data_IF_469142848045
#
_entry.id   IF_469142848045
#
_cell.length_a   1.000
_cell.length_b   1.000
_cell.length_c   1.000
_cell.angle_alpha   90.00
_cell.angle_beta   90.00
_cell.angle_gamma   90.00
#
_symmetry.space_group_name_H-M   'P 1'
#
loop_
_entity.id
_entity.type
_entity.pdbx_description
1 polymer ?
#
# COMPACT_ATOMS: atom_id res chain seq x y z
N UNK A 1 -1.78 6.07 -8.66
CA UNK A 1 -1.52 6.26 -7.27
C UNK A 1 -3.03 5.70 -6.86
N UNK A 2 -2.63 5.06 -5.82
CA UNK A 2 -4.26 4.20 -5.31
C UNK A 2 -4.31 3.96 -3.56
N UNK A 3 -5.21 3.94 -3.06
CA UNK A 3 -5.18 3.08 -2.10
C UNK A 3 -5.29 1.47 -2.38
N UNK A 4 -4.27 1.11 -1.63
CA UNK A 4 -4.45 -0.77 -2.12
C UNK A 4 -4.84 -1.24 -0.79
N UNK A 5 -5.67 -2.55 -1.08
CA UNK A 5 -6.21 -2.90 -0.04
C UNK A 5 -5.97 -4.43 -0.56
N UNK A 6 -5.00 -5.09 0.92
CA UNK A 6 -4.64 -6.36 0.70
C UNK A 6 -5.50 -7.11 2.23
N UNK A 7 -6.13 -8.26 1.62
CA UNK A 7 -6.47 -9.06 2.50
C UNK A 7 -6.33 -11.01 2.31
N UNK A 8 -5.52 -11.65 3.42
CA UNK A 8 -5.58 -12.62 3.72
C UNK A 8 -7.04 -13.47 4.39
N UNK A 9 -7.11 -14.61 3.39
CA UNK A 9 -7.68 -15.90 3.82
C UNK A 9 -9.67 -15.11 3.79
N UNK A 10 -10.01 -13.84 3.11
CA UNK A 10 -10.88 -13.86 2.74
C UNK A 10 -11.54 -14.44 1.48
N UNK A 11 -12.82 -14.99 1.36
CA UNK A 11 -13.68 -15.84 0.57
C UNK A 11 -14.76 -15.30 0.19
N UNK A 12 -15.05 -16.11 -0.43
CA UNK A 12 -16.89 -16.13 -1.36
C UNK A 12 -17.90 -15.76 -0.94
N UNK A 13 -18.09 -16.87 0.43
CA UNK A 13 -18.96 -16.87 1.71
C UNK A 13 -18.68 -16.52 2.69
N UNK A 14 -19.75 -15.82 3.51
CA UNK A 14 -19.33 -15.11 4.70
C UNK A 14 -19.18 -16.41 5.54
N UNK A 15 -18.29 -17.71 5.98
CA UNK A 15 -18.01 -17.65 7.21
C UNK A 15 -17.40 -16.94 8.19
N UNK A 16 -18.35 -16.55 8.94
CA UNK A 16 -17.94 -15.51 10.50
C UNK A 16 -17.02 -16.10 11.45
N UNK A 17 -17.38 -16.01 12.35
CA UNK A 17 -16.63 -15.86 14.01
C UNK A 17 -15.77 -17.82 13.91
N UNK A 18 -16.60 -18.53 13.13
CA UNK A 18 -16.04 -19.89 13.09
C UNK A 18 -14.81 -19.90 12.58
N UNK A 19 -13.95 -19.14 11.77
CA UNK A 19 -12.65 -19.26 11.65
C UNK A 19 -11.74 -18.48 12.39
N UNK A 20 -11.90 -18.18 13.49
CA UNK A 20 -11.27 -17.49 14.98
C UNK A 20 -10.75 -18.59 15.44
N UNK A 21 -12.66 -19.33 15.67
CA UNK A 21 -13.05 -20.31 16.76
C UNK A 21 -11.73 -21.43 16.53
N UNK A 22 -11.77 -21.79 14.71
CA UNK A 22 -11.81 -22.90 14.54
C UNK A 22 -9.47 -22.93 14.25
N UNK A 23 -9.22 -21.31 14.20
CA UNK A 23 -7.64 -21.56 14.14
C UNK A 23 -7.12 -21.39 15.34
N UNK A 24 -7.86 -20.94 16.48
CA UNK A 24 -7.45 -21.15 18.06
C UNK A 24 -7.84 -22.79 18.73
N UNK A 25 -8.46 -23.62 18.10
CA UNK A 25 -8.50 -24.77 18.47
C UNK A 25 -7.74 -25.77 17.57
N UNK A 26 -7.42 -25.34 16.35
CA UNK A 26 -6.48 -26.18 15.72
C UNK A 26 -5.68 -25.67 15.12
N UNK A 27 -5.18 -24.38 15.64
CA UNK A 27 -4.09 -23.86 14.77
C UNK A 27 -4.22 -23.24 13.75
N UNK A 28 -3.59 -22.35 13.32
CA UNK A 28 -4.38 -21.48 12.24
C UNK A 28 -3.63 -19.84 11.86
N UNK A 29 -3.95 -19.46 10.75
CA UNK A 29 -4.04 -17.82 11.11
C UNK A 29 -5.91 -17.65 11.35
N UNK A 30 -6.25 -16.64 12.18
CA UNK A 30 -7.65 -16.04 11.51
C UNK A 30 -7.88 -15.39 10.28
N UNK A 31 -6.73 -15.20 9.65
CA UNK A 31 -6.81 -14.37 8.51
C UNK A 31 -6.37 -12.81 9.04
N UNK A 32 -5.38 -11.74 8.02
CA UNK A 32 -5.22 -10.51 8.26
C UNK A 32 -5.95 -9.45 6.83
N UNK A 33 -5.63 -8.26 7.38
CA UNK A 33 -5.93 -6.86 6.22
C UNK A 33 -5.16 -6.02 6.32
N UNK A 34 -4.60 -5.25 5.47
CA UNK A 34 -3.50 -4.40 5.51
C UNK A 34 -3.84 -3.61 4.04
N UNK A 35 -3.84 -2.30 4.29
CA UNK A 35 -4.12 -0.99 3.61
C UNK A 35 -2.54 -0.24 2.99
N UNK A 36 -2.20 0.21 1.86
CA UNK A 36 -1.47 0.92 1.76
C UNK A 36 -1.62 1.50 0.79
N UNK A 37 -1.25 3.27 0.75
CA UNK A 37 -1.56 4.44 0.38
C UNK A 37 -0.30 4.39 -0.39
N UNK A 38 -0.41 5.10 -1.79
CA UNK A 38 0.75 5.72 -2.40
C UNK A 38 -0.13 6.88 -3.09
N UNK A 39 0.76 8.06 -3.09
CA UNK A 39 0.55 9.45 -3.84
C UNK A 39 1.67 10.20 -4.52
N UNK A 40 1.87 10.83 -5.49
CA UNK A 40 2.95 11.33 -5.85
C UNK A 40 4.24 12.19 -5.56
N UNK A 41 5.18 12.19 -5.27
CA UNK A 41 6.20 12.89 -4.67
C UNK A 41 6.29 14.08 -5.97
N UNK A 42 5.38 14.84 -5.53
CA UNK A 42 5.54 16.37 -6.26
C UNK A 42 5.46 16.96 -5.42
N UNK A 43 5.71 18.54 -5.30
CA UNK A 43 5.57 19.39 -4.32
C UNK A 43 4.30 19.66 -3.76
N UNK A 44 2.68 19.12 -3.59
CA UNK A 44 1.52 18.60 -3.02
C UNK A 44 1.70 17.34 -1.94
N UNK A 45 2.30 16.47 -2.58
CA UNK A 45 2.77 15.08 -2.02
C UNK A 45 4.04 15.91 -1.50
N UNK A 46 4.66 16.29 -0.76
CA UNK A 46 5.88 16.89 -0.25
C UNK A 46 5.65 17.36 1.24
N UNK A 47 4.55 18.16 0.54
CA UNK A 47 3.92 19.17 1.90
C UNK A 47 3.20 18.20 2.91
N UNK A 48 1.99 17.44 2.26
CA UNK A 48 1.64 16.18 2.57
C UNK A 48 2.45 15.11 3.35
N UNK A 49 3.44 14.61 2.86
CA UNK A 49 4.35 13.75 3.52
C UNK A 49 4.94 14.41 4.62
N UNK A 50 5.44 15.53 4.60
CA UNK A 50 5.96 16.69 5.96
C UNK A 50 5.18 16.74 6.47
N UNK A 51 3.93 16.75 6.36
CA UNK A 51 2.46 17.03 7.49
C UNK A 51 2.69 15.70 8.28
N UNK A 52 2.67 15.13 8.24
CA UNK A 52 2.65 13.09 8.32
C UNK A 52 3.77 12.12 8.92
N UNK A 53 5.08 12.93 8.50
CA UNK A 53 5.95 12.27 8.70
C UNK A 53 7.04 12.02 10.12
N UNK A 54 6.00 12.78 10.92
CA UNK A 54 6.23 12.72 12.58
C UNK A 54 5.71 12.08 13.48
N UNK A 55 4.40 11.41 12.71
CA UNK A 55 3.66 11.05 13.50
C UNK A 55 4.24 9.81 14.26
N UNK A 56 4.30 9.54 15.16
CA UNK A 56 4.58 8.12 15.58
C UNK A 56 4.21 6.74 15.31
N UNK A 57 4.74 5.73 14.72
CA UNK A 57 3.94 4.54 14.40
C UNK A 57 3.91 4.87 12.42
N UNK A 58 3.57 5.94 12.31
CA UNK A 58 3.47 6.24 11.13
C UNK A 58 4.63 5.88 9.89
N UNK A 59 4.68 5.14 8.87
CA UNK A 59 6.07 4.92 8.34
C UNK A 59 5.79 5.71 7.02
N UNK A 60 6.18 6.95 6.38
CA UNK A 60 5.86 7.25 4.95
C UNK A 60 7.88 7.41 4.39
N UNK A 61 7.84 6.93 3.41
CA UNK A 61 8.83 6.22 2.82
C UNK A 61 8.65 6.57 1.19
N UNK A 62 9.47 6.83 0.26
CA UNK A 62 9.90 6.99 -1.41
C UNK A 62 10.08 5.51 -1.65
N UNK A 63 9.45 5.64 -3.06
CA UNK A 63 9.78 4.33 -4.19
C UNK A 63 9.59 4.56 -5.02
N UNK A 64 9.95 3.74 -6.48
CA UNK A 64 9.80 4.12 -7.92
C UNK A 64 8.29 2.96 -8.31
N UNK A 65 7.56 3.39 -9.17
CA UNK A 65 6.46 3.14 -9.52
C UNK A 65 6.25 2.96 -11.46
N UNK A 66 6.10 2.54 -12.05
CA UNK A 66 5.36 2.59 -13.41
C UNK A 66 3.94 2.71 -13.44
N UNK A 67 4.02 3.91 -13.91
CA UNK A 67 2.42 4.92 -14.27
C UNK A 67 2.37 4.70 -15.52
N UNK A 68 1.16 4.82 -16.20
CA UNK A 68 1.12 4.80 -17.22
C UNK A 68 0.47 6.62 -17.55
N UNK A 69 1.79 6.84 -18.78
CA UNK A 69 1.37 8.62 -19.15
C UNK A 69 0.80 8.04 -20.08
N UNK A 70 -0.02 9.57 -20.56
CA UNK A 70 -1.44 9.47 -22.06
C UNK A 70 -0.25 10.86 -22.73
N UNK A 71 0.47 9.99 -23.86
CA UNK A 71 0.71 11.19 -24.69
C UNK A 71 -0.45 11.66 -25.67
N UNK A 72 0.68 12.83 -26.43
CA UNK A 72 -0.04 13.64 -27.53
C UNK A 72 -1.05 12.64 -27.94
N UNK A 73 -0.90 12.06 -28.88
CA UNK A 73 -1.42 11.14 -29.82
C UNK A 73 -2.55 10.01 -28.98
N UNK A 74 -3.14 10.15 -27.46
CA UNK A 74 -4.19 9.62 -26.80
C UNK A 74 -3.30 8.38 -26.53
N UNK A 75 -2.10 7.76 -27.05
CA UNK A 75 -1.46 6.55 -26.83
C UNK A 75 -0.88 6.45 -25.05
N UNK A 76 -0.79 5.51 -24.31
CA UNK A 76 -0.22 5.36 -23.19
C UNK A 76 0.92 4.69 -23.32
N UNK A 77 1.80 5.19 -22.86
CA UNK A 77 3.54 4.79 -21.60
C UNK A 77 3.66 5.07 -20.89
N UNK A 78 4.93 3.25 -20.80
CA UNK A 78 4.92 3.35 -19.28
C UNK A 78 5.95 4.59 -18.77
N UNK A 79 5.92 5.35 -17.39
CA UNK A 79 7.07 6.23 -16.98
C UNK A 79 6.96 5.62 -15.51
N UNK A 80 8.37 6.08 -15.35
CA UNK A 80 8.99 5.80 -13.94
C UNK A 80 8.42 6.61 -13.44
N UNK A 81 7.77 6.67 -12.08
CA UNK A 81 7.82 8.06 -11.10
C UNK A 81 8.08 7.64 -9.83
N UNK A 82 8.68 8.73 -9.04
CA UNK A 82 9.11 8.74 -7.55
C UNK A 82 7.56 9.13 -7.12
N UNK A 83 7.08 7.69 -5.89
CA UNK A 83 6.31 7.92 -5.32
C UNK A 83 6.32 8.05 -3.56
N UNK A 84 5.49 8.50 -2.99
CA UNK A 84 5.20 8.09 -1.18
C UNK A 84 4.20 6.95 -1.21
N UNK A 85 4.78 6.38 -0.49
CA UNK A 85 4.22 5.01 0.63
C UNK A 85 3.85 5.04 1.81
N UNK A 86 2.80 4.78 1.82
CA UNK A 86 2.09 4.33 3.63
C UNK A 86 1.46 3.02 3.98
N UNK A 87 2.50 2.00 4.03
CA UNK A 87 1.64 0.62 4.57
C UNK A 87 1.16 1.19 6.27
N UNK A 88 -0.05 0.77 6.19
CA UNK A 88 -0.93 0.54 7.15
C UNK A 88 -1.21 -0.89 7.34
N UNK A 89 -0.93 -1.90 8.54
CA UNK A 89 -1.00 -3.27 8.97
C UNK A 89 -0.99 -3.22 10.81
N UNK A 90 -2.05 -4.14 11.13
CA UNK A 90 -1.72 -4.19 12.35
C UNK A 90 -1.90 -5.55 12.68
N UNK A 91 -0.48 -5.97 13.37
CA UNK A 91 -0.73 -7.34 14.03
C UNK A 91 -0.46 -7.35 15.62
N UNK A 92 -1.05 -8.62 16.04
CA UNK A 92 -0.91 -8.89 17.89
C UNK A 92 0.71 -9.80 17.63
N UNK A 93 1.45 -8.28 18.39
CA UNK A 93 3.09 -8.42 18.57
C UNK A 93 3.38 -9.11 19.89
N UNK A 94 4.72 -9.62 20.19
CA UNK A 94 5.55 -10.05 21.50
C UNK A 94 5.37 -8.83 22.76
N UNK A 95 5.56 -7.40 22.19
CA UNK A 95 4.95 -6.58 23.59
C UNK A 95 3.80 -5.79 22.88
N UNK A 96 2.79 -6.19 23.98
CA UNK A 96 1.74 -5.72 24.16
C UNK A 96 1.24 -3.97 23.39
N UNK A 97 0.76 -3.70 22.38
CA UNK A 97 0.37 -2.71 21.99
C UNK A 97 0.95 -1.90 20.63
N UNK A 98 0.85 -2.39 19.62
CA UNK A 98 0.91 -1.44 18.39
C UNK A 98 1.88 -1.94 17.55
N UNK A 99 2.52 -2.63 16.63
CA UNK A 99 3.30 -2.49 15.49
C UNK A 99 2.71 -2.69 14.24
N UNK A 100 3.01 -1.28 13.45
CA UNK A 100 2.68 -1.47 12.45
C UNK A 100 3.95 -2.12 11.64
N UNK A 101 3.32 -3.12 11.45
CA UNK A 101 3.89 -4.82 10.04
C UNK A 101 4.31 -3.48 8.96
N UNK A 102 5.56 -4.41 8.64
CA UNK A 102 5.76 -4.43 7.02
C UNK A 102 5.19 -5.15 5.96
N UNK A 103 4.98 -5.07 5.19
CA UNK A 103 4.27 -5.67 4.13
C UNK A 103 5.23 -7.32 3.94
N UNK A 104 6.25 -7.08 3.97
CA UNK A 104 7.01 -8.47 4.43
C UNK A 104 6.50 -9.69 5.82
N UNK A 105 6.34 -8.35 6.72
CA UNK A 105 5.91 -9.35 8.12
C UNK A 105 5.07 -9.93 7.87
N UNK A 106 4.06 -9.17 7.20
CA UNK A 106 2.71 -10.08 7.19
C UNK A 106 2.68 -11.10 6.07
N UNK A 107 3.81 -10.81 5.22
CA UNK A 107 3.58 -12.37 4.84
C UNK A 107 4.23 -13.80 5.02
N UNK A 108 5.20 -12.61 6.13
CA UNK A 108 5.77 -13.88 6.69
C UNK A 108 5.02 -14.89 7.90
N UNK A 109 4.27 -13.86 8.55
CA UNK A 109 3.18 -13.71 9.60
C UNK A 109 2.02 -15.10 8.97
N UNK A 110 1.47 -14.82 7.98
CA UNK A 110 1.11 -15.80 7.47
C UNK A 110 0.71 -17.01 7.27
N UNK A 111 2.36 -16.70 6.50
CA UNK A 111 3.23 -18.11 6.25
C UNK A 111 3.32 -19.02 7.08
N UNK A 112 3.86 -18.37 8.27
CA UNK A 112 4.03 -19.46 10.21
C UNK A 112 2.70 -19.86 10.55
N UNK A 113 1.65 -19.08 10.77
CA UNK A 113 0.41 -19.65 11.47
C UNK A 113 -0.27 -20.77 10.28
N UNK A 114 -0.22 -20.39 9.49
CA UNK A 114 -0.77 -21.32 8.12
C UNK A 114 -0.49 -22.95 8.44
N UNK A 115 -1.81 -23.80 8.46
CA UNK A 115 -1.64 -25.24 8.30
C UNK A 115 -1.42 -25.50 7.08
N UNK A 116 -0.87 -25.45 6.03
CA UNK A 116 -0.73 -25.69 4.66
C UNK A 116 -0.48 -26.96 4.15
N UNK A 117 -1.13 -27.43 2.98
CA UNK A 117 -0.90 -28.48 2.84
C UNK A 117 0.50 -28.98 2.15
N UNK A 118 0.20 -30.07 2.82
CA UNK A 118 1.86 -30.82 2.49
C UNK A 118 2.39 -30.58 1.07
N UNK A 119 3.87 -29.92 0.99
CA UNK A 119 4.52 -30.16 -0.25
C UNK A 119 4.29 -31.53 -0.79
N UNK A 120 4.37 -31.53 -1.88
CA UNK A 120 4.55 -33.12 -2.49
C UNK A 120 5.78 -33.24 -2.31
N UNK A 121 6.21 -34.38 -2.06
CA UNK A 121 7.47 -34.85 -2.20
C UNK A 121 8.57 -34.71 -3.01
N UNK A 122 8.04 -34.55 -4.86
CA UNK A 122 8.80 -34.65 -6.25
C UNK A 122 8.84 -33.08 -6.18
N UNK A 123 7.86 -31.52 -5.88
CA UNK A 123 8.27 -30.58 -5.12
C UNK A 123 9.46 -30.39 -4.39
N UNK A 124 9.40 -30.88 -3.40
CA UNK A 124 10.32 -31.29 -2.31
C UNK A 124 11.59 -31.23 -2.87
N UNK A 125 11.85 -32.18 -3.47
CA UNK A 125 12.90 -32.67 -3.56
C UNK A 125 13.60 -31.53 -4.77
N UNK A 126 12.63 -31.56 -5.88
CA UNK A 126 13.32 -30.40 -7.06
C UNK A 126 13.61 -28.86 -6.28
N UNK A 127 12.96 -28.75 -4.88
CA UNK A 127 12.88 -27.44 -4.69
C UNK A 127 14.51 -27.06 -3.66
N UNK A 128 14.59 -28.74 -2.76
CA UNK A 128 15.51 -28.48 -1.60
C UNK A 128 16.56 -30.01 -1.73
N UNK A 129 16.50 -30.86 -2.80
CA UNK A 129 17.03 -32.04 -3.07
C UNK A 129 16.52 -33.04 -1.77
N UNK A 130 17.61 -33.56 -0.99
CA UNK A 130 17.20 -34.90 0.00
C UNK A 130 17.44 -34.02 1.10
N UNK A 131 17.42 -32.70 1.03
CA UNK A 131 17.54 -31.64 2.60
C UNK A 131 16.94 -30.76 2.80
N UNK A 132 15.41 -30.57 3.20
CA UNK A 132 15.28 -29.24 3.99
C UNK A 132 15.56 -28.22 4.77
N UNK A 133 15.78 -26.90 4.36
CA UNK A 133 16.63 -25.87 5.21
C UNK A 133 15.25 -25.87 6.41
N UNK A 134 16.23 -25.38 7.51
CA UNK A 134 15.32 -25.27 8.98
C UNK A 134 14.26 -24.23 9.08
N UNK A 135 15.07 -23.08 8.23
CA UNK A 135 14.41 -21.81 7.87
C UNK A 135 12.69 -22.21 7.14
N UNK A 136 12.79 -23.26 6.27
CA UNK A 136 11.44 -23.58 5.54
C UNK A 136 10.55 -24.71 6.44
N UNK A 137 10.82 -24.98 7.56
CA UNK A 137 10.06 -25.52 8.53
C UNK A 137 9.19 -24.64 9.86
N UNK A 138 8.05 -25.03 10.05
CA UNK A 138 7.44 -24.26 11.01
C UNK A 138 6.27 -24.94 12.01
N UNK A 139 6.36 -24.59 13.22
CA UNK A 139 5.62 -25.51 14.26
C UNK A 139 3.99 -24.85 14.01
N UNK A 140 2.91 -25.27 13.66
CA UNK A 140 1.21 -25.05 14.24
C UNK A 140 1.05 -26.23 15.54
N UNK A 141 0.51 -24.66 16.19
CA UNK A 141 0.16 -25.41 17.35
C UNK A 141 -1.22 -24.79 17.57
N UNK A 142 -2.20 -25.82 18.28
CA UNK A 142 -3.50 -25.23 18.95
C UNK A 142 -4.15 -25.95 19.79
N UNK A 143 -5.45 -25.35 20.51
CA UNK A 143 -5.14 -26.30 21.66
C UNK A 143 -5.83 -26.99 21.53
N UNK A 144 -6.08 -28.06 20.92
CA UNK A 144 -6.42 -29.53 20.16
C UNK A 144 -5.61 -30.14 19.49
N UNK A 145 -4.16 -29.59 19.17
CA UNK A 145 -3.09 -29.97 18.36
C UNK A 145 -1.67 -29.69 18.88
N UNK A 146 -1.14 -31.05 19.42
CA UNK A 146 0.33 -31.21 19.90
C UNK A 146 1.12 -30.61 18.27
N UNK A 147 2.11 -29.88 19.27
CA UNK A 147 2.75 -29.05 18.28
C UNK A 147 3.13 -29.66 16.99
N UNK A 148 3.27 -29.39 15.64
CA UNK A 148 3.37 -30.61 14.38
C UNK A 148 4.18 -29.46 13.97
N UNK A 149 5.42 -29.84 13.29
CA UNK A 149 6.31 -29.45 12.47
C UNK A 149 6.39 -29.38 11.26
N UNK A 150 5.74 -28.55 10.28
CA UNK A 150 5.48 -28.84 9.02
C UNK A 150 6.55 -27.74 7.77
N UNK A 151 6.76 -28.54 6.55
CA UNK A 151 7.45 -28.34 5.69
C UNK A 151 7.08 -27.19 4.26
N UNK A 152 7.13 -26.26 4.47
CA UNK A 152 6.52 -25.06 3.47
C UNK A 152 7.74 -24.19 2.90
N UNK A 153 7.72 -24.10 1.47
CA UNK A 153 8.03 -23.04 0.66
C UNK A 153 8.26 -21.50 1.55
N UNK A 154 9.24 -20.70 2.12
CA UNK A 154 9.23 -19.81 2.88
C UNK A 154 9.38 -18.36 1.54
N UNK A 155 10.53 -19.10 0.74
CA UNK A 155 11.06 -17.59 0.37
C UNK A 155 11.65 -18.09 -0.93
N UNK A 156 10.88 -17.70 -2.31
CA UNK A 156 12.47 -17.87 -3.36
C UNK A 156 12.63 -16.37 -4.05
N UNK A 157 13.92 -16.46 -4.43
CA UNK A 157 15.01 -14.97 -4.33
C UNK A 157 15.03 -15.77 -6.37
N UNK A 158 14.37 -14.26 -6.79
CA UNK A 158 14.52 -14.16 -8.24
C UNK A 158 16.21 -13.71 -8.61
N UNK A 159 17.12 -14.37 -8.58
CA UNK A 159 18.32 -13.40 -8.22
C UNK A 159 18.98 -13.16 -9.49
N UNK A 160 18.17 -13.45 -10.66
CA UNK A 160 18.36 -13.22 -12.55
C UNK A 160 18.06 -11.63 -12.25
N UNK A 161 17.01 -11.62 -12.31
CA UNK A 161 15.75 -10.36 -11.45
C UNK A 161 17.08 -9.03 -10.56
N UNK A 162 17.12 -9.40 -9.68
CA UNK A 162 18.10 -8.85 -8.84
C UNK A 162 19.20 -8.41 -9.17
N UNK A 163 20.41 -9.32 -9.86
CA UNK A 163 21.08 -9.09 -10.54
C UNK A 163 21.13 -8.31 -11.50
N UNK A 164 19.76 -7.78 -12.48
CA UNK A 164 19.26 -6.87 -13.33
C UNK A 164 19.22 -5.76 -13.12
N UNK A 165 19.02 -5.54 -11.57
CA UNK A 165 18.17 -4.05 -11.12
C UNK A 165 19.21 -3.63 -9.48
N UNK A 166 19.63 -2.93 -9.89
CA UNK A 166 20.87 -2.26 -8.50
C UNK A 166 19.81 -1.18 -8.14
N UNK A 167 20.01 -1.14 -6.71
CA UNK A 167 19.39 0.02 -5.97
C UNK A 167 19.78 1.02 -6.49
N UNK A 168 21.22 1.22 -6.26
CA UNK A 168 21.95 2.40 -6.66
C UNK A 168 21.31 3.05 -8.00
N UNK A 169 20.64 2.60 -9.03
CA UNK A 169 19.93 2.98 -9.97
C UNK A 169 18.06 3.23 -10.14
N UNK A 170 17.67 3.06 -8.32
CA UNK A 170 16.35 3.50 -8.35
C UNK A 170 16.22 4.91 -8.35
N UNK A 171 15.13 5.21 -8.79
CA UNK A 171 14.97 7.50 -8.60
C UNK A 171 14.19 7.08 -7.39
N UNK A 172 13.73 6.75 -6.29
CA UNK A 172 13.38 6.70 -5.39
C UNK A 172 15.00 7.13 -4.64
N UNK A 173 15.19 5.75 -4.37
CA UNK A 173 16.67 5.82 -3.23
C UNK A 173 17.49 7.25 -3.93
N UNK A 174 17.86 7.38 -5.28
CA UNK A 174 18.66 8.42 -5.22
C UNK A 174 18.00 10.37 -5.40
N UNK A 175 16.75 9.85 -5.25
CA UNK A 175 16.38 11.32 -4.51
C UNK A 175 16.64 11.30 -2.72
N UNK A 176 16.27 10.47 -2.15
CA UNK A 176 16.59 10.15 -0.95
C UNK A 176 18.22 10.51 -0.80
N UNK A 177 18.93 9.75 -1.00
CA UNK A 177 20.62 10.63 -1.01
C UNK A 177 20.99 11.15 -1.56
N UNK A 178 20.24 11.80 -2.25
CA UNK A 178 20.40 13.64 -2.88
C UNK A 178 19.98 14.18 -1.51
N UNK A 179 19.09 14.35 -1.01
CA UNK A 179 18.62 14.91 0.07
C UNK A 179 19.59 14.57 1.46
N UNK A 180 19.75 13.36 1.53
CA UNK A 180 20.10 12.93 2.80
C UNK A 180 22.00 13.66 2.54
N UNK A 181 22.71 14.01 1.12
CA UNK A 181 23.47 14.80 0.81
C UNK A 181 23.84 16.44 1.61
N UNK A 182 22.37 16.97 0.84
CA UNK A 182 22.25 18.26 0.93
C UNK A 182 22.16 18.67 2.33
N UNK A 183 21.70 17.90 3.20
CA UNK A 183 21.07 18.13 4.77
C UNK A 183 22.84 17.64 5.37
N UNK A 184 23.64 17.08 4.95
CA UNK A 184 24.86 16.72 5.31
C UNK A 184 25.86 17.96 5.01
N UNK A 185 25.79 18.59 3.85
CA UNK A 185 26.44 19.66 3.48
C UNK A 185 26.13 20.84 4.55
N UNK A 186 24.67 21.21 4.51
CA UNK A 186 23.86 22.28 5.52
C UNK A 186 24.42 22.32 6.65
N UNK A 187 24.31 20.70 7.54
CA UNK A 187 24.77 20.81 8.91
C UNK A 187 26.05 21.48 8.73
N UNK A 188 27.17 20.64 7.95
CA UNK A 188 28.83 21.25 7.64
C UNK A 188 28.61 22.39 7.71
N UNK A 189 28.57 23.36 6.71
CA UNK A 189 28.36 24.70 6.43
C UNK A 189 27.92 25.69 8.25
N UNK A 190 27.02 24.90 8.94
CA UNK A 190 26.74 25.47 10.15
C UNK A 190 27.95 24.93 11.26
N UNK A 191 28.70 23.78 10.97
CA UNK A 191 29.81 23.54 12.03
C UNK A 191 30.88 23.78 11.78
N UNK A 192 31.14 24.30 10.48
CA UNK A 192 32.45 25.00 9.86
C UNK A 192 31.74 26.95 10.47
N UNK A 193 30.75 27.48 10.50
CA UNK A 193 30.76 28.56 10.76
C UNK A 193 30.65 28.76 12.17
N UNK A 194 30.47 27.72 12.98
CA UNK A 194 30.62 27.45 14.57
C UNK A 194 31.82 27.66 14.46
N UNK A 195 32.90 26.58 14.01
CA UNK A 195 34.12 26.84 14.07
C UNK A 195 35.29 28.15 14.10
N UNK A 196 35.00 29.04 13.02
CA UNK A 196 35.33 29.98 12.76
C UNK A 196 34.90 30.66 13.97
N UNK A 197 33.66 30.83 14.49
CA UNK A 197 33.31 32.22 15.68
C UNK A 197 34.50 31.45 16.96
N UNK A 198 34.61 30.15 16.84
CA UNK A 198 35.77 29.78 18.25
C UNK A 198 36.56 30.26 17.76
N UNK A 199 37.30 30.15 16.85
CA UNK A 199 38.59 30.50 16.50
C UNK A 199 38.72 32.06 16.81
N UNK A 200 37.78 33.07 16.21
CA UNK A 200 38.10 34.19 16.45
C UNK A 200 37.56 34.80 18.03
N UNK A 201 36.98 34.27 18.79
CA UNK A 201 37.32 34.42 19.80
C UNK A 201 38.38 34.01 20.81
N UNK A 202 39.17 33.12 20.39
CA UNK A 202 40.48 32.77 20.53
C UNK A 202 41.59 34.24 20.37
N UNK A 203 41.38 34.00 19.17
CA UNK A 203 42.26 35.30 18.44
C UNK A 203 41.94 36.84 19.29
N UNK A 204 40.63 36.72 18.80
CA UNK A 204 40.20 38.37 19.62
C UNK A 204 40.76 38.02 21.89
N UNK A 205 40.76 37.16 22.02
CA UNK A 205 41.39 37.20 23.35
C UNK A 205 42.32 37.37 23.37
N UNK A 206 43.69 36.80 22.73
CA UNK A 206 44.91 36.79 22.32
C UNK A 206 44.98 38.62 22.00
N UNK A 207 44.43 39.04 20.90
CA UNK A 207 44.31 40.33 20.44
C UNK A 207 43.82 41.55 21.60
N UNK A 208 43.07 40.87 22.22
CA UNK A 208 42.28 41.82 24.00
C UNK A 208 41.61 43.02 23.30
N UNK A 209 41.04 42.04 21.71
CA UNK A 209 39.81 42.84 21.06
C UNK A 209 38.58 42.49 21.20
N UNK A 210 37.21 42.72 21.07
CA UNK A 210 36.10 42.39 20.83
C UNK A 210 36.29 41.31 19.55
N UNK A 211 35.65 40.57 20.11
CA UNK A 211 35.34 39.35 18.57
C UNK A 211 34.47 39.75 17.89
N UNK A 212 34.42 39.53 16.51
CA UNK A 212 33.38 39.77 15.80
C UNK A 212 32.18 38.83 15.68
N UNK A 213 30.62 39.74 16.05
CA UNK A 213 29.90 38.89 16.47
C UNK A 213 29.27 38.57 15.32
N UNK A 214 29.23 38.94 14.38
CA UNK A 214 28.77 38.52 12.73
C UNK A 214 28.92 37.09 12.28
N UNK A 215 30.44 36.65 13.19
CA UNK A 215 30.58 35.26 12.64
C UNK A 215 29.58 34.32 13.39
N UNK A 216 28.98 35.04 14.43
CA UNK A 216 28.57 33.88 15.57
C UNK A 216 27.11 33.36 14.96
N UNK A 217 27.00 31.99 14.83
CA UNK A 217 25.47 31.79 14.26
C UNK A 217 24.53 32.28 15.48
N UNK A 218 23.38 32.54 14.16
CA UNK A 218 22.40 33.17 14.67
C UNK A 218 21.18 32.39 15.48
N UNK A 219 20.25 32.52 16.50
CA UNK A 219 19.54 31.85 16.83
C UNK A 219 18.77 31.19 15.64
N UNK A 220 18.34 31.57 14.63
CA UNK A 220 17.64 30.92 13.37
C UNK A 220 18.41 29.94 12.84
N UNK A 221 19.79 29.76 13.11
CA UNK A 221 20.53 28.94 12.07
C UNK A 221 21.17 27.76 13.49
N UNK A 222 20.88 28.34 15.22
CA UNK A 222 21.25 27.04 15.68
C UNK A 222 20.10 26.22 15.67
N UNK A 223 18.76 27.05 16.15
CA UNK A 223 17.25 26.29 15.65
C UNK A 223 17.22 25.28 14.45
N UNK A 224 17.64 25.53 12.89
CA UNK A 224 18.03 24.84 11.88
C UNK A 224 19.11 23.41 11.88
N UNK A 225 20.11 23.83 12.76
CA UNK A 225 20.95 22.94 12.85
C UNK A 225 20.20 21.62 13.89
N UNK A 226 19.07 22.17 14.87
CA UNK A 226 18.87 21.36 15.21
C UNK A 226 17.23 20.62 14.51
N UNK A 227 16.97 21.02 13.65
CA UNK A 227 15.78 20.77 12.89
C UNK A 227 16.80 19.59 11.57
N UNK A 228 17.71 20.29 11.27
CA UNK A 228 18.77 18.98 10.16
C UNK A 228 19.19 18.07 10.37
N UNK A 229 19.02 18.16 12.08
CA UNK A 229 19.48 16.98 12.77
C UNK A 229 18.44 15.89 12.63
N UNK A 230 17.04 16.30 13.01
CA UNK A 230 16.11 15.62 12.47
C UNK A 230 15.29 15.14 11.67
N UNK A 231 15.75 15.87 10.12
CA UNK A 231 15.78 15.90 9.09
C UNK A 231 16.58 14.44 8.40
N UNK A 232 18.00 14.93 9.00
CA UNK A 232 19.12 13.29 8.61
C UNK A 232 18.41 12.36 9.39
N UNK A 233 17.92 11.89 10.75
CA UNK A 233 17.28 10.95 10.90
C UNK A 233 16.30 10.00 10.31
N UNK A 234 15.16 11.12 9.63
CA UNK A 234 14.03 10.79 9.13
C UNK A 234 14.43 10.35 7.56
N UNK A 235 15.17 10.96 7.22
CA UNK A 235 15.75 10.50 5.94
C UNK A 235 16.37 8.97 5.62
N UNK A 236 17.14 8.79 6.81
CA UNK A 236 18.02 7.45 6.71
C UNK A 236 17.02 6.51 7.42
N UNK A 237 16.03 6.63 7.96
CA UNK A 237 14.78 6.37 8.16
C UNK A 237 14.01 5.61 6.89
N UNK A 238 13.53 6.62 6.56
CA UNK A 238 12.96 6.33 4.55
C UNK A 238 13.80 5.39 3.94
N UNK A 239 15.53 5.62 3.68
CA UNK A 239 16.30 4.89 3.27
C UNK A 239 15.88 3.70 3.45
N UNK A 240 15.87 3.34 4.59
CA UNK A 240 16.12 1.32 5.17
C UNK A 240 14.92 1.29 4.83
N UNK A 241 13.55 1.98 4.75
CA UNK A 241 12.65 1.67 4.08
C UNK A 241 12.72 1.41 2.68
N UNK A 242 13.03 2.28 2.06
CA UNK A 242 13.22 1.91 0.34
C UNK A 242 14.22 1.05 0.10
N UNK A 243 14.79 0.85 0.95
CA UNK A 243 15.84 -0.55 0.56
C UNK A 243 15.24 -2.06 0.66
N UNK A 244 14.48 -2.00 2.01
CA UNK A 244 13.45 -2.89 2.29
C UNK A 244 12.08 -3.38 1.12
N UNK A 245 11.74 -2.44 0.37
CA UNK A 245 10.84 -2.81 -0.68
C UNK A 245 11.47 -2.80 -1.97
N UNK A 246 12.74 -2.20 -2.00
CA UNK A 246 13.04 -2.71 -3.35
C UNK A 246 13.58 -4.01 -2.95
N UNK A 247 14.20 -4.50 -1.68
CA UNK A 247 14.10 -6.07 -1.93
C UNK A 247 13.23 -6.90 -1.92
N UNK A 248 12.26 -6.60 -1.74
CA UNK A 248 10.93 -7.77 -1.11
C UNK A 248 10.01 -7.52 -2.89
N UNK A 249 10.12 -6.59 -3.29
CA UNK A 249 9.83 -6.70 -4.92
C UNK A 249 10.65 -8.12 -5.48
N UNK A 250 11.71 -8.70 -5.25
CA UNK A 250 12.37 -9.73 -5.91
C UNK A 250 12.82 -10.29 -5.42
N UNK A 251 11.35 -10.93 -4.06
CA UNK A 251 11.09 -11.66 -3.26
C UNK A 251 10.08 -12.13 -3.20
N UNK A 252 9.60 -13.80 -3.82
CA UNK A 252 8.34 -13.92 -3.12
C UNK A 252 8.27 -14.95 -1.88
N UNK A 253 7.96 -14.24 -0.82
CA UNK A 253 7.81 -14.57 0.17
C UNK A 253 6.63 -14.67 1.13
N UNK A 254 6.32 -15.88 1.47
CA UNK A 254 5.33 -16.23 2.92
C UNK A 254 4.01 -16.19 1.44
N UNK A 255 2.42 -16.42 1.71
CA UNK A 255 1.88 -16.17 1.21
C UNK A 255 1.06 -15.32 0.61
N UNK A 256 0.99 -15.27 -0.61
CA UNK A 256 0.29 -13.62 -1.28
C UNK A 256 -1.39 -13.61 -0.61
N UNK A 257 -1.39 -12.20 -0.72
CA UNK A 257 -2.97 -11.92 -0.05
C UNK A 257 -4.36 -12.75 -1.13
N UNK A 258 -5.03 -13.00 -0.77
CA UNK A 258 -6.16 -13.64 -1.21
C UNK A 258 -7.16 -12.71 -2.13
N UNK A 259 -7.04 -11.45 -1.94
CA UNK A 259 -7.14 -10.60 -2.79
C UNK A 259 -7.04 -9.21 -2.42
N UNK A 260 -6.30 -8.17 -4.05
CA UNK A 260 -6.33 -7.30 -3.65
C UNK A 260 -7.10 -6.27 -4.19
N UNK A 261 -7.26 -4.97 -3.70
CA UNK A 261 -8.39 -3.90 -4.48
C UNK A 261 -7.75 -2.78 -4.47
N UNK A 262 -7.77 -1.94 -5.39
CA UNK A 262 -7.39 -1.28 -5.97
C UNK A 262 -8.47 0.43 -6.10
N UNK A 263 -8.31 1.30 -4.96
CA UNK A 263 -9.16 2.89 -5.79
C UNK A 263 -8.43 3.75 -5.71
N UNK A 264 -9.01 4.71 -6.56
CA UNK A 264 -8.15 5.72 -6.82
C UNK A 264 -8.66 6.72 -5.62
N UNK A 265 -7.69 7.74 -5.87
CA UNK A 265 -7.45 8.84 -4.59
C UNK A 265 -7.55 10.26 -5.18
N UNK A 266 -7.60 11.22 -4.47
CA UNK A 266 -7.48 12.77 -4.90
C UNK A 266 -6.19 13.07 -5.50
N UNK A 267 -4.99 12.66 -5.21
CA UNK A 267 -3.77 12.67 -5.61
C UNK A 267 -3.64 12.29 -7.02
N UNK A 268 -4.08 11.16 -7.50
CA UNK A 268 -3.67 10.28 -8.53
C UNK A 268 -3.79 11.43 -9.70
N UNK A 269 -2.32 10.77 -10.57
CA UNK A 269 -2.41 12.06 -11.68
C UNK A 269 -3.26 12.20 -12.36
N UNK A 270 -4.12 10.40 -12.82
CA UNK A 270 -5.27 10.67 -13.36
C UNK A 270 -6.73 10.62 -12.50
N UNK A 271 -6.77 11.45 -11.49
CA UNK A 271 -7.47 11.08 -10.59
C UNK A 271 -9.16 11.26 -11.10
N UNK A 272 -9.83 10.27 -11.23
CA UNK A 272 -11.20 10.16 -11.54
C UNK A 272 -12.36 11.30 -10.69
N UNK A 273 -13.34 11.91 -11.80
CA UNK A 273 -14.08 12.82 -10.73
C UNK A 273 -14.21 12.31 -8.85
N UNK A 274 -14.74 11.28 -8.67
CA UNK A 274 -15.14 10.36 -7.65
C UNK A 274 -13.80 9.42 -7.32
N UNK A 275 -13.02 9.98 -6.34
CA UNK A 275 -11.97 9.36 -5.89
C UNK A 275 -11.95 9.40 -4.42
N UNK A 276 -11.77 8.64 -3.62
CA UNK A 276 -11.27 8.28 -1.94
C UNK A 276 -10.08 9.70 -1.81
N UNK A 277 -10.77 10.38 -0.61
CA UNK A 277 -10.04 11.64 -0.13
C UNK A 277 -8.76 11.38 0.71
N UNK A 278 -7.09 11.06 -0.12
CA UNK A 278 -6.16 11.29 0.36
C UNK A 278 -5.87 11.66 1.75
N UNK A 279 -5.74 12.57 2.01
CA UNK A 279 -5.82 13.41 3.31
C UNK A 279 -6.53 12.50 4.03
N UNK A 280 -7.89 12.88 4.09
CA UNK A 280 -8.57 11.83 5.13
C UNK A 280 -8.19 10.40 5.77
N UNK A 281 -7.52 9.86 4.77
CA UNK A 281 -6.84 8.47 4.47
C UNK A 281 -5.56 8.27 5.79
N UNK A 282 -4.83 9.77 5.38
CA UNK A 282 -4.02 9.80 5.96
C UNK A 282 -3.85 10.19 7.56
N UNK A 283 -4.88 11.05 7.42
CA UNK A 283 -5.50 11.61 8.90
C UNK A 283 -6.07 10.14 9.64
N UNK A 284 -6.71 9.44 9.03
CA UNK A 284 -7.30 8.52 9.86
C UNK A 284 -5.97 7.14 10.29
N UNK A 285 -5.48 6.50 9.62
CA UNK A 285 -3.96 6.10 9.45
C UNK A 285 -3.41 6.61 10.24
N UNK A 286 -2.76 7.99 10.98
CA UNK A 286 -2.02 8.93 11.33
C UNK A 286 -2.50 8.79 12.46
N UNK A 287 -3.97 8.98 13.36
CA UNK A 287 -4.84 8.92 13.88
C UNK A 287 -4.58 7.32 15.06
N UNK A 288 -5.10 6.44 13.76
CA UNK A 288 -4.70 4.90 14.18
C UNK A 288 -3.44 4.88 14.66
N UNK A 289 -2.28 5.20 14.46
CA UNK A 289 -0.99 4.91 14.56
C UNK A 289 -0.93 5.19 15.79
N UNK A 290 -1.21 6.64 16.51
CA UNK A 290 -1.24 7.08 17.91
C UNK A 290 -2.42 6.56 18.55
N UNK A 291 -3.02 5.56 18.03
CA UNK A 291 -4.56 5.00 19.15
C UNK A 291 -4.17 4.27 20.16
N UNK A 292 -4.41 4.37 21.67
CA UNK A 292 -4.12 3.35 22.60
C UNK A 292 -4.81 2.27 22.22
N UNK A 293 -5.80 1.91 21.86
CA UNK A 293 -6.68 1.24 21.89
C UNK A 293 -6.35 0.06 21.72
N UNK A 294 -6.17 -1.00 22.55
CA UNK A 294 -5.42 -2.34 22.60
C UNK A 294 -6.40 -3.08 21.18
N UNK A 295 -5.40 -4.21 20.82
CA UNK A 295 -5.50 -4.72 19.82
C UNK A 295 -6.79 -6.56 20.29
N UNK A 296 -7.85 -6.15 19.79
CA UNK A 296 -8.73 -7.79 19.91
C UNK A 296 -9.08 -7.76 19.20
N UNK A 297 -9.22 -9.17 18.57
CA UNK A 297 -9.82 -10.06 17.44
C UNK A 297 -11.22 -10.18 17.54
N UNK A 298 -12.03 -9.63 18.66
CA UNK A 298 -13.44 -9.80 18.80
C UNK A 298 -13.71 -8.50 19.19
N UNK A 299 -12.80 -7.12 19.48
CA UNK A 299 -13.63 -5.73 19.70
C UNK A 299 -12.73 -5.23 18.69
N UNK A 300 -11.12 -4.71 18.53
CA UNK A 300 -10.77 -3.35 17.67
C UNK A 300 -9.54 -4.31 17.09
N UNK A 301 -9.45 -5.07 15.88
CA UNK A 301 -9.00 -5.62 14.99
C UNK A 301 -7.73 -5.39 13.63
N UNK A 302 -7.54 -5.73 12.64
CA UNK A 302 -6.76 -5.34 11.59
C UNK A 302 -7.70 -4.81 10.41
N UNK A 303 -8.44 -5.88 10.17
CA UNK A 303 -9.86 -5.86 9.40
C UNK A 303 -10.72 -4.37 9.46
N UNK A 304 -10.74 -4.14 10.75
CA UNK A 304 -11.81 -2.99 11.53
C UNK A 304 -11.44 -1.64 11.40
N UNK A 305 -9.87 -1.79 12.03
CA UNK A 305 -8.71 -0.24 11.46
C UNK A 305 -8.68 -0.13 10.10
N UNK A 306 -8.48 -1.52 9.46
CA UNK A 306 -8.14 -0.63 7.79
C UNK A 306 -9.96 -0.26 7.32
N UNK A 307 -11.10 -0.97 7.89
CA UNK A 307 -12.21 -0.48 7.49
C UNK A 307 -12.45 1.09 7.90
N UNK A 308 -12.62 1.57 8.94
CA UNK A 308 -12.55 2.69 9.13
C UNK A 308 -11.24 3.91 8.27
N UNK A 309 -10.01 3.29 7.68
CA UNK A 309 -9.35 3.91 7.00
C UNK A 309 -9.57 4.29 5.96
N UNK A 310 -10.43 3.14 4.91
CA UNK A 310 -11.56 2.98 3.96
C UNK A 310 -12.29 4.41 4.13
N UNK A 311 -13.40 4.26 5.39
CA UNK A 311 -14.08 5.20 5.42
C UNK A 311 -14.09 6.15 5.54
N UNK A 312 -12.75 6.78 5.94
CA UNK A 312 -12.31 8.07 6.33
C UNK A 312 -11.87 8.80 4.85
N UNK A 313 -11.49 7.98 3.95
CA UNK A 313 -11.44 8.23 2.45
C UNK A 313 -12.31 8.70 1.88
N UNK A 314 -13.96 8.19 2.61
CA UNK A 314 -14.93 8.72 1.73
C UNK A 314 -15.31 9.90 2.14
N UNK A 315 -15.07 10.98 1.49
CA UNK A 315 -15.61 12.46 1.96
C UNK A 315 -17.02 12.72 2.44
N UNK A 316 -17.56 13.63 2.97
CA UNK A 316 -19.25 13.50 3.43
C UNK A 316 -19.73 13.65 2.07
N UNK A 317 -19.44 14.69 0.94
CA UNK A 317 -19.59 14.84 0.01
C UNK A 317 -20.21 13.50 -1.09
N UNK A 318 -19.01 13.11 -1.01
CA UNK A 318 -19.17 11.47 -1.84
C UNK A 318 -19.66 10.94 -1.17
N UNK A 319 -19.97 10.67 0.23
CA UNK A 319 -21.15 10.11 1.09
C UNK A 319 -22.54 10.46 0.53
N UNK A 320 -22.76 11.70 0.03
CA UNK A 320 -24.02 12.45 0.12
C UNK A 320 -24.35 11.09 -1.66
N UNK A 321 -23.35 11.70 -2.69
CA UNK A 321 -23.47 11.08 -3.51
C UNK A 321 -24.06 9.78 -4.16
N UNK A 322 -22.88 8.58 -3.28
CA UNK A 322 -23.05 7.53 -3.11
C UNK A 322 -24.38 7.34 -2.57
N UNK A 323 -24.75 7.85 -1.36
CA UNK A 323 -26.48 7.39 -1.15
C UNK A 323 -27.43 7.59 -1.93
N UNK A 324 -27.56 9.02 -2.46
CA UNK A 324 -28.05 9.14 -3.66
C UNK A 324 -28.34 8.48 -5.05
N UNK A 325 -26.88 7.54 -5.28
CA UNK A 325 -27.09 6.50 -6.20
C UNK A 325 -27.98 5.23 -5.68
N UNK A 326 -28.10 5.10 -4.60
CA UNK A 326 -28.61 3.99 -3.47
C UNK A 326 -27.11 3.21 -2.57
N UNK A 327 -26.11 3.81 -2.47
CA UNK A 327 -25.44 2.78 -2.20
C UNK A 327 -25.14 3.65 -0.60
N UNK A 328 -25.15 3.10 0.65
CA UNK A 328 -25.35 3.18 1.61
C UNK A 328 -23.75 3.02 2.30
N UNK A 329 -22.76 3.42 2.35
CA UNK A 329 -21.33 3.10 3.45
C UNK A 329 -21.90 2.73 4.63
N UNK A 330 -22.55 3.36 5.62
CA UNK A 330 -22.87 2.84 6.77
C UNK A 330 -23.49 1.48 6.84
N UNK A 331 -24.56 1.41 6.01
CA UNK A 331 -25.18 0.00 5.75
C UNK A 331 -24.37 -1.09 4.94
N UNK A 332 -23.07 -0.86 4.32
CA UNK A 332 -22.65 -1.94 3.76
C UNK A 332 -21.06 -1.90 4.73
N UNK A 333 -20.91 -1.06 5.74
CA UNK A 333 -19.83 -1.45 6.77
C UNK A 333 -20.63 -1.92 8.28
N UNK A 334 -21.72 -2.68 8.15
CA UNK A 334 -22.42 -2.83 9.12
C UNK A 334 -21.79 -3.42 10.53
N UNK A 335 -20.77 -4.47 10.18
CA UNK A 335 -19.95 -5.15 11.02
C UNK A 335 -19.97 -4.39 11.89
N UNK A 336 -19.99 -4.78 13.25
CA UNK A 336 -19.47 -4.23 14.80
C UNK A 336 -17.95 -4.61 15.02
N UNK A 337 -17.45 -5.83 14.30
CA UNK A 337 -15.78 -6.35 13.95
C UNK A 337 -15.70 -7.02 12.54
N UNK A 338 -14.91 -5.86 12.18
CA UNK A 338 -14.74 -6.47 10.78
C UNK A 338 -14.29 -7.75 10.40
N UNK A 339 -14.01 -8.52 9.57
CA UNK A 339 -13.02 -10.12 9.16
C UNK A 339 -12.87 -9.24 8.01
N UNK A 340 -11.54 -10.20 7.60
CA UNK A 340 -11.01 -10.17 5.95
C UNK A 340 -12.14 -10.28 5.25
N UNK A 341 -12.85 -10.88 4.80
CA UNK A 341 -14.20 -11.41 4.31
C UNK A 341 -14.87 -10.41 4.06
N UNK A 342 -15.64 -10.01 5.09
CA UNK A 342 -16.15 -8.76 5.00
C UNK A 342 -15.65 -7.45 5.10
N UNK A 343 -14.66 -7.07 5.35
CA UNK A 343 -13.62 -5.72 4.73
C UNK A 343 -13.45 -6.01 3.32
N UNK A 344 -13.02 -7.05 2.86
CA UNK A 344 -13.15 -7.37 0.91
C UNK A 344 -14.28 -6.86 -0.04
N UNK A 345 -15.23 -7.76 0.85
CA UNK A 345 -16.70 -7.23 0.30
C UNK A 345 -16.93 -5.70 0.39
N UNK A 346 -16.92 -5.35 1.35
CA UNK A 346 -17.10 -3.73 1.44
C UNK A 346 -16.07 -3.07 0.29
N UNK A 347 -15.21 -3.09 0.67
CA UNK A 347 -13.98 -2.87 -0.37
C UNK A 347 -14.47 -2.46 -1.56
N UNK A 348 -15.02 -4.14 -1.99
CA UNK A 348 -15.07 -4.60 -3.39
C UNK A 348 -16.77 -3.75 -4.34
N UNK A 349 -17.23 -3.22 -2.97
CA UNK A 349 -18.60 -2.69 -2.91
C UNK A 349 -18.20 -0.74 -3.34
N UNK A 350 -17.61 -0.43 -2.49
CA UNK A 350 -17.02 0.70 -2.65
C UNK A 350 -16.39 0.97 -4.05
N UNK A 351 -15.10 0.15 -4.35
CA UNK A 351 -14.31 0.26 -5.84
C UNK A 351 -15.82 0.53 -7.48
N UNK A 352 -16.34 -0.78 -6.63
CA UNK A 352 -18.03 -0.88 -7.68
C UNK A 352 -18.61 0.74 -8.32
N UNK A 353 -18.94 1.46 -6.67
CA UNK A 353 -19.03 2.41 -6.53
C UNK A 353 -19.06 3.50 -7.56
N UNK A 354 -17.64 3.57 -7.38
CA UNK A 354 -16.75 4.59 -7.64
C UNK A 354 -16.74 4.58 -9.17
N UNK A 355 -16.30 3.15 -9.51
CA UNK A 355 -16.52 2.98 -10.70
C UNK A 355 -18.17 3.68 -11.65
N UNK A 356 -19.02 3.13 -11.23
CA UNK A 356 -20.18 3.02 -12.03
C UNK A 356 -20.66 5.08 -12.03
N UNK A 357 -20.14 5.13 -10.79
CA UNK A 357 -20.14 7.03 -10.42
C UNK A 357 -19.22 7.67 -11.57
N UNK A 358 -18.57 7.22 -11.74
CA UNK A 358 -17.40 7.80 -12.78
C UNK A 358 -17.67 7.35 -14.40
N UNK A 359 -18.01 6.42 -14.35
CA UNK A 359 -18.63 5.75 -15.95
C UNK A 359 -20.13 7.00 -16.50
N UNK A 360 -21.00 6.84 -15.14
CA UNK A 360 -21.95 7.53 -15.35
C UNK A 360 -21.44 8.91 -16.08
N UNK A 361 -20.62 9.50 -15.65
CA UNK A 361 -20.05 11.10 -15.06
C UNK A 361 -19.58 10.83 -16.65
N UNK A 362 -18.35 10.04 -17.62
CA UNK A 362 -18.10 9.89 -17.90
C UNK A 362 -19.14 10.19 -19.55
N UNK A 363 -20.07 9.27 -19.31
CA UNK A 363 -21.33 9.09 -20.22
C UNK A 363 -22.28 10.90 -20.80
N UNK A 364 -22.26 11.35 -19.39
CA UNK A 364 -23.23 12.43 -19.42
C UNK A 364 -22.31 13.79 -19.63
N UNK A 365 -21.18 13.87 -19.72
CA UNK A 365 -20.48 14.45 -20.28
C UNK A 365 -20.17 14.37 -22.53
N UNK A 366 -20.31 13.30 -22.28
CA UNK A 366 -19.84 12.66 -23.74
C UNK A 366 -21.01 13.13 -24.32
N UNK A 367 -22.41 12.85 -23.85
CA UNK A 367 -23.98 12.95 -24.16
C UNK A 367 -23.78 14.59 -24.53
N UNK A 368 -23.47 15.14 -23.21
CA UNK A 368 -23.40 16.76 -23.35
C UNK A 368 -22.52 17.35 -24.82
N UNK A 369 -21.50 16.54 -24.85
CA UNK A 369 -20.65 17.43 -25.87
C UNK A 369 -21.19 16.88 -27.11
N UNK A 370 -22.08 15.61 -27.61
CA UNK A 370 -22.47 15.26 -28.98
C UNK A 370 -23.87 16.85 -28.56
N UNK A 371 -24.63 16.87 -27.65
CA UNK A 371 -25.54 17.42 -27.46
C UNK A 371 -25.59 18.95 -28.02
N UNK A 372 -24.20 19.42 -27.78
CA UNK A 372 -23.99 20.98 -27.73
C UNK A 372 -23.83 20.89 -29.45
N UNK A 373 -24.17 20.28 -29.96
CA UNK A 373 -24.01 19.79 -31.71
C UNK A 373 -25.31 19.76 -32.11
N UNK A 374 -26.01 19.15 -31.31
CA UNK A 374 -27.58 18.81 -31.43
C UNK A 374 -28.64 18.47 -30.43
N UNK A 375 -29.78 19.63 -30.25
CA UNK A 375 -30.73 19.70 -29.49
C UNK A 375 -31.68 18.09 -28.84
N UNK A 376 -30.65 17.76 -28.28
CA UNK A 376 -32.35 17.15 -27.36
C UNK A 376 -31.53 16.63 -25.90
N UNK A 377 -32.69 16.10 -24.93
CA UNK A 377 -32.38 16.26 -23.28
C UNK A 377 -32.68 14.53 -23.30
N UNK A 378 -31.51 13.91 -22.58
CA UNK A 378 -31.77 12.39 -22.19
C UNK A 378 -32.64 12.76 -21.33
N UNK A 379 -33.71 11.60 -21.07
CA UNK A 379 -34.40 10.82 -19.58
C UNK A 379 -33.90 9.76 -18.96
N UNK A 380 -33.52 10.08 -17.71
CA UNK A 380 -32.38 8.71 -17.10
C UNK A 380 -33.35 8.63 -16.09
N UNK A 381 -34.15 6.55 -16.54
CA UNK A 381 -34.04 5.79 -15.31
C UNK A 381 -33.24 5.53 -14.21
N UNK A 382 -33.88 5.38 -13.24
CA UNK A 382 -32.82 5.08 -12.22
C UNK A 382 -32.80 3.91 -11.52
N UNK A 383 -32.01 2.54 -12.17
CA UNK A 383 -31.71 1.84 -12.03
C UNK A 383 -30.95 1.44 -10.25
N UNK A 384 -32.19 0.43 -9.56
CA UNK A 384 -31.28 0.21 -8.43
C UNK A 384 -29.51 -0.06 -8.29
N UNK A 385 -28.95 0.23 -7.12
CA UNK A 385 -27.48 -0.80 -7.26
C UNK A 385 -27.43 -1.90 -7.40
N UNK A 386 -28.24 -2.57 -6.58
CA UNK A 386 -28.17 -4.06 -6.59
C UNK A 386 -28.43 -5.09 -8.05
N UNK A 387 -29.39 -4.03 -9.04
CA UNK A 387 -28.96 -4.39 -10.50
C UNK A 387 -28.01 -4.55 -11.43
N UNK A 388 -27.32 -2.66 -10.87
CA UNK A 388 -26.34 -2.45 -11.74
C UNK A 388 -24.60 -3.02 -11.17
N UNK A 389 -25.16 -3.58 -10.05
CA UNK A 389 -23.95 -4.31 -9.36
C UNK A 389 -23.92 -5.77 -10.00
N UNK A 390 -24.86 -6.53 -10.05
CA UNK A 390 -25.52 -8.01 -10.54
C UNK A 390 -24.86 -7.76 -12.10
N UNK A 391 -25.32 -6.61 -12.62
CA UNK A 391 -24.91 -6.44 -14.62
C UNK A 391 -24.03 -6.40 -14.46
N UNK A 392 -22.69 -5.34 -13.63
CA UNK A 392 -21.21 -5.28 -13.86
C UNK A 392 -20.84 -6.46 -13.81
N UNK A 393 -21.44 -7.23 -12.74
CA UNK A 393 -20.50 -8.75 -12.27
C UNK A 393 -20.73 -9.72 -13.60
N UNK A 394 -21.79 -9.89 -14.66
CA UNK A 394 -22.54 -10.79 -15.38
C UNK A 394 -21.82 -9.94 -16.97
N UNK A 395 -21.70 -9.07 -16.70
CA UNK A 395 -20.87 -8.50 -18.46
C UNK A 395 -19.68 -9.04 -18.48
N UNK A 396 -18.39 -9.60 -16.93
CA UNK A 396 -17.43 -9.86 -17.47
C UNK A 396 -17.83 -11.59 -17.90
N UNK A 397 -19.01 -12.31 -17.56
CA UNK A 397 -19.02 -13.85 -17.70
C UNK A 397 -19.51 -13.70 -19.33
N UNK A 398 -20.19 -13.09 -19.94
CA UNK A 398 -20.92 -12.86 -21.44
C UNK A 398 -19.49 -12.41 -22.61
N UNK A 399 -18.56 -11.87 -21.96
CA UNK A 399 -17.41 -11.09 -23.17
C UNK A 399 -16.24 -12.30 -22.95
N UNK A 400 -16.18 -13.35 -22.68
CA UNK A 400 -15.40 -14.99 -22.58
C UNK A 400 -15.86 -16.03 -23.61
N UNK A 401 -17.01 -15.82 -23.98
CA UNK A 401 -17.82 -16.83 -24.56
C UNK A 401 -18.23 -16.01 -25.92
N UNK A 402 -18.01 -15.27 -26.90
CA UNK A 402 -17.85 -15.11 -28.53
C UNK A 402 -17.00 -15.17 -29.21
N UNK A 403 -16.26 -16.20 -29.36
CA UNK A 403 -16.12 -17.09 -30.98
C UNK A 403 -15.88 -17.96 -31.44
N UNK A 404 -16.66 -19.00 -32.01
CA UNK A 404 -15.79 -20.57 -32.67
C UNK A 404 -15.40 -19.90 -33.34
N UNK A 405 -14.44 -19.86 -34.38
CA UNK A 405 -13.92 -20.35 -35.83
C UNK A 405 -13.24 -21.73 -36.47
N UNK A 406 -14.26 -22.03 -36.84
CA UNK A 406 -13.55 -23.54 -37.23
C UNK A 406 -13.11 -23.62 -38.94
N UNK A 407 -11.70 -23.41 -38.62
CA UNK A 407 -11.28 -23.85 -39.44
C UNK A 407 -9.38 -24.04 -39.74
N UNK A 408 -8.86 -24.92 -40.06
CA UNK A 408 -7.81 -26.03 -40.64
C UNK A 408 -7.48 -27.46 -39.62
N UNK A 409 -8.16 -28.11 -39.94
CA UNK A 409 -7.96 -29.53 -40.14
C UNK A 409 -8.40 -30.35 -41.51
N UNK A 410 -7.04 -29.54 -42.31
CA UNK A 410 -6.63 -30.13 -43.36
C UNK A 410 -5.11 -30.03 -44.12
N UNK A 411 -4.28 -30.00 -43.29
CA UNK A 411 -2.82 -30.40 -44.16
C UNK A 411 -1.75 -30.86 -43.08
N UNK A 412 -1.27 -32.08 -43.33
CA UNK A 412 -0.65 -32.87 -43.84
C UNK A 412 -0.39 -33.91 -42.83
N UNK A 413 0.06 -35.02 -43.35
CA UNK A 413 0.50 -36.49 -43.53
C UNK A 413 1.42 -36.47 -44.52
N UNK A 414 1.96 -36.94 -43.55
CA UNK A 414 3.17 -37.60 -44.07
C UNK A 414 4.28 -37.78 -45.05
N UNK A 415 5.33 -37.47 -45.03
CA UNK A 415 6.35 -38.15 -45.76
C UNK A 415 7.34 -37.95 -45.11
N UNK A 416 7.84 -39.27 -45.33
CA UNK A 416 8.96 -40.35 -45.21
C UNK A 416 10.36 -39.74 -46.01
N UNK A 417 11.31 -39.25 -45.30
CA UNK A 417 12.40 -39.67 -45.77
C UNK A 417 13.70 -39.78 -44.43
#
# INVERSE_FOLDING_TARGET
MSLEIYTWKSGSKGLGFTKPVKSMLFGGNVGHAAVELTFPADAKGDELAKKYQDVSGLSISKRTEIVPEKQKDGSYKPKEQVVYFVYFSWWPGHTNGHHINSHREDLESEWRHEPAPKIKPEIQQHLYGENTPAANKTNVTGILISEKTITKVRELSHQEIKAAVQIENDPAYQELKTEEAALQVELQQLIDKRKIYEQELARAGLEQRQPNKDLCLTDAEIARGYEINKELKRVAEQIKLCQTDFEERYLSVGEPPSSVIRMPTTLDHNAPTFALDTEGILDKMASLAQSTTAYSFYKFNCSTSATQVVKAGISDELKNIMRTDGFNVEKASQTTIATPTSFSHFSQQVQTELLLLNTNQALVKQERAKTANTFEAPTTTTQSFKQKFQDAIKGKSEEVVREPDDSEENRMGLATR
#
